data_IF_816652048868
#
_entry.id   IF_816652048868
#
_cell.length_a   1.000
_cell.length_b   1.000
_cell.length_c   1.000
_cell.angle_alpha   90.00
_cell.angle_beta   90.00
_cell.angle_gamma   90.00
#
_symmetry.space_group_name_H-M   'P 1'
#
loop_
_entity.id
_entity.type
_entity.pdbx_description
1 polymer ?
#
# COMPACT_ATOMS: atom_id res chain seq x y z
N UNK A 1 2.38 5.75 -16.04
CA UNK A 1 1.55 6.86 -14.79
C UNK A 1 -0.31 6.49 -15.32
N UNK A 2 -0.49 5.79 -13.99
CA UNK A 2 -2.31 5.12 -14.09
C UNK A 2 -3.17 6.54 -13.81
N UNK A 3 -4.27 6.65 -14.59
CA UNK A 3 -5.26 7.97 -14.48
C UNK A 3 -5.97 7.34 -13.18
N UNK A 4 -7.01 7.90 -12.43
CA UNK A 4 -7.77 7.63 -11.56
C UNK A 4 -8.84 7.01 -11.69
N UNK A 5 -9.34 7.52 -13.32
CA UNK A 5 -10.75 6.79 -13.85
C UNK A 5 -9.99 5.11 -14.46
N UNK A 6 -8.90 5.35 -14.47
CA UNK A 6 -8.31 3.62 -14.42
C UNK A 6 -8.38 2.45 -13.75
N UNK A 7 -8.07 3.18 -12.44
CA UNK A 7 -8.48 2.76 -10.88
C UNK A 7 -9.56 2.30 -10.78
N UNK A 8 -10.21 3.44 -10.94
CA UNK A 8 -11.80 2.97 -10.42
C UNK A 8 -12.30 1.51 -11.44
N UNK A 9 -11.92 1.88 -12.46
CA UNK A 9 -12.41 1.05 -13.30
C UNK A 9 -11.97 -0.91 -13.19
N UNK A 10 -10.43 -0.76 -12.27
CA UNK A 10 -10.09 -1.90 -12.29
C UNK A 10 -10.73 -2.52 -10.78
N UNK A 11 -10.94 -1.24 -9.94
CA UNK A 11 -12.09 -1.25 -8.53
C UNK A 11 -13.57 -2.22 -8.89
N UNK A 12 -14.22 -1.33 -9.64
CA UNK A 12 -15.27 -1.82 -9.91
C UNK A 12 -14.70 -3.39 -10.87
N UNK A 13 -14.01 -4.12 -11.20
CA UNK A 13 -13.96 -5.52 -11.89
C UNK A 13 -13.56 -6.36 -10.74
N UNK A 14 -12.64 -5.67 -9.78
CA UNK A 14 -12.44 -6.67 -8.40
C UNK A 14 -13.02 -6.46 -7.84
N UNK A 15 -14.46 -5.64 -7.72
CA UNK A 15 -15.47 -6.08 -6.43
C UNK A 15 -16.79 -7.26 -7.09
N UNK A 16 -16.65 -6.59 -8.87
CA UNK A 16 -17.66 -8.29 -8.88
C UNK A 16 -16.70 -9.62 -8.81
N UNK A 17 -15.60 -9.79 -8.59
CA UNK A 17 -15.00 -11.18 -8.09
C UNK A 17 -15.05 -12.32 -9.24
N UNK A 18 -15.74 -11.69 -10.53
CA UNK A 18 -15.72 -13.27 -11.71
C UNK A 18 -14.35 -13.13 -12.81
N UNK A 19 -13.44 -12.02 -12.15
CA UNK A 19 -12.42 -11.66 -13.12
C UNK A 19 -11.07 -12.24 -12.43
N UNK A 20 -10.05 -12.99 -13.04
CA UNK A 20 -8.80 -13.09 -12.57
C UNK A 20 -7.97 -11.36 -12.71
N UNK A 21 -6.87 -11.56 -12.32
CA UNK A 21 -6.11 -10.05 -12.33
C UNK A 21 -5.30 -10.18 -13.29
N UNK A 22 -5.51 -11.39 -14.60
CA UNK A 22 -4.81 -11.36 -15.50
C UNK A 22 -5.77 -10.87 -17.03
N UNK A 23 -7.33 -11.26 -16.58
CA UNK A 23 -8.30 -10.93 -17.13
C UNK A 23 -8.47 -9.18 -17.36
N UNK A 24 -8.57 -9.13 -15.77
CA UNK A 24 -8.37 -7.14 -15.52
C UNK A 24 -7.74 -6.84 -16.13
N UNK A 25 -6.52 -7.25 -15.88
CA UNK A 25 -4.95 -6.53 -16.46
C UNK A 25 -5.36 -6.24 -18.50
N UNK A 26 -5.64 -7.35 -18.76
CA UNK A 26 -5.72 -7.44 -20.19
C UNK A 26 -6.98 -6.75 -20.86
N UNK A 27 -8.06 -6.52 -19.91
CA UNK A 27 -9.27 -5.54 -20.16
C UNK A 27 -9.37 -4.03 -19.88
N UNK A 28 -8.15 -3.77 -18.90
CA UNK A 28 -8.03 -2.17 -18.28
C UNK A 28 -6.75 -1.74 -18.84
N UNK A 29 -5.97 -2.78 -19.76
CA UNK A 29 -4.60 -2.24 -20.65
C UNK A 29 -3.26 -2.08 -19.21
N UNK A 30 -3.79 -2.28 -18.14
CA UNK A 30 -3.02 -2.27 -16.99
C UNK A 30 -1.58 -3.47 -16.52
N UNK A 31 -1.04 -3.51 -16.41
CA UNK A 31 -0.11 -4.23 -15.77
C UNK A 31 -1.05 -5.06 -14.97
N UNK A 32 -0.30 -6.37 -14.41
CA UNK A 32 -0.83 -7.37 -13.57
C UNK A 32 -0.37 -7.10 -12.27
N UNK A 33 0.93 -6.34 -12.15
CA UNK A 33 1.40 -5.69 -10.97
C UNK A 33 0.53 -4.84 -10.28
N UNK A 34 0.03 -3.89 -11.40
CA UNK A 34 -0.45 -2.44 -10.93
C UNK A 34 -1.81 -2.94 -10.37
N UNK A 35 -2.64 -4.22 -10.76
CA UNK A 35 -3.55 -4.39 -10.36
C UNK A 35 -3.50 -5.31 -9.23
N UNK A 36 -2.52 -5.79 -8.75
CA UNK A 36 -2.11 -6.49 -7.35
C UNK A 36 -2.10 -5.32 -6.31
N UNK A 37 -1.52 -4.54 -6.97
CA UNK A 37 -1.06 -3.53 -6.01
C UNK A 37 -2.84 -2.32 -5.57
N UNK A 38 -3.63 -2.71 -6.65
CA UNK A 38 -4.68 -1.84 -6.04
C UNK A 38 -5.70 -2.69 -5.53
N UNK A 39 -5.49 -4.35 -5.82
CA UNK A 39 -6.22 -5.10 -4.33
C UNK A 39 -6.22 -5.24 -3.34
N UNK A 40 -4.12 -5.13 -3.07
CA UNK A 40 -3.57 -5.29 -2.28
C UNK A 40 -4.16 -3.99 -1.51
N UNK A 41 -4.79 -2.82 -1.46
CA UNK A 41 -4.72 -1.00 -1.00
C UNK A 41 -3.31 -0.50 -1.59
N UNK A 42 -2.36 -1.05 -1.87
CA UNK A 42 -0.84 -1.02 -1.54
C UNK A 42 -0.95 0.09 -2.54
N UNK A 43 -1.78 0.45 -3.82
CA UNK A 43 -1.64 2.09 -4.21
C UNK A 43 -1.87 3.41 -3.12
N UNK A 44 -0.84 3.80 -3.19
CA UNK A 44 -0.31 4.91 -2.06
C UNK A 44 -1.13 6.20 -3.22
N UNK A 45 -2.28 6.88 -2.80
CA UNK A 45 -2.80 8.01 -3.12
C UNK A 45 -1.53 8.85 -3.01
N UNK A 46 -1.18 9.72 -4.32
CA UNK A 46 -0.37 10.56 -4.07
C UNK A 46 -1.28 11.82 -3.35
N UNK A 47 -0.25 11.95 -2.80
CA UNK A 47 -1.00 13.17 -1.78
C UNK A 47 -0.42 14.24 -3.12
N UNK A 48 -1.22 15.18 -3.16
CA UNK A 48 -1.35 16.30 -4.23
C UNK A 48 0.15 16.59 -3.81
N UNK A 49 0.73 17.45 -5.07
CA UNK A 49 2.20 17.94 -5.04
C UNK A 49 2.12 18.39 -3.53
N UNK A 50 2.84 18.12 -2.39
CA UNK A 50 2.99 19.21 -1.46
C UNK A 50 2.92 20.95 -1.43
N UNK A 51 2.22 21.62 -1.64
CA UNK A 51 2.23 23.12 -1.77
C UNK A 51 3.10 23.40 -0.47
N UNK A 52 4.13 23.74 -1.09
CA UNK A 52 5.36 24.44 0.31
C UNK A 52 6.53 23.98 0.37
N UNK A 53 6.61 22.63 -0.25
CA UNK A 53 8.36 22.98 -0.25
C UNK A 53 9.36 23.74 -1.38
N UNK A 54 9.84 24.53 -0.55
CA UNK A 54 10.36 25.51 -1.64
C UNK A 54 11.89 24.63 -2.58
N UNK A 55 11.17 24.30 -3.82
CA UNK A 55 12.35 23.75 -4.48
C UNK A 55 13.86 24.74 -4.59
N UNK A 56 14.73 24.20 -3.89
CA UNK A 56 16.47 25.21 -3.98
C UNK A 56 16.41 24.68 -5.71
N UNK A 57 16.23 26.29 -5.80
CA UNK A 57 16.18 26.93 -7.50
C UNK A 57 18.04 27.05 -7.06
N UNK A 58 18.86 26.02 -7.50
CA UNK A 58 20.07 26.03 -7.77
C UNK A 58 20.58 24.97 -9.18
N UNK A 59 21.21 25.59 -9.67
CA UNK A 59 22.37 24.89 -10.85
C UNK A 59 23.17 23.56 -10.36
N UNK A 60 22.12 22.80 -11.22
CA UNK A 60 23.23 20.93 -11.21
C UNK A 60 24.27 21.04 -11.15
N UNK A 61 24.65 20.49 -10.11
CA UNK A 61 26.22 20.10 -10.28
C UNK A 61 26.29 18.94 -9.39
N UNK A 62 27.84 18.45 -10.04
CA UNK A 62 28.03 16.80 -9.22
C UNK A 62 28.43 17.22 -7.57
N UNK A 63 27.75 16.40 -6.55
CA UNK A 63 28.41 16.83 -5.40
C UNK A 63 29.98 15.83 -5.15
N UNK A 64 30.85 16.60 -4.79
CA UNK A 64 32.28 16.27 -4.54
C UNK A 64 32.34 15.00 -3.62
N UNK A 65 31.59 14.84 -2.52
CA UNK A 65 31.22 14.01 -1.70
C UNK A 65 30.91 12.51 -2.06
N UNK A 66 29.54 12.45 -3.02
CA UNK A 66 28.85 11.51 -3.19
C UNK A 66 28.82 10.93 -5.09
N UNK A 67 28.97 12.00 -5.62
CA UNK A 67 29.43 11.73 -7.05
C UNK A 67 27.78 12.33 -7.76
N UNK A 68 26.67 12.38 -6.52
CA UNK A 68 25.43 12.84 -7.28
C UNK A 68 24.78 14.39 -7.88
N UNK A 69 24.42 13.87 -8.88
CA UNK A 69 24.19 15.11 -9.68
C UNK A 69 22.50 15.98 -9.08
N UNK A 70 23.01 16.85 -8.53
CA UNK A 70 21.82 17.63 -7.15
C UNK A 70 22.08 18.90 -7.03
N UNK A 71 21.13 19.63 -6.88
CA UNK A 71 21.21 21.03 -6.69
C UNK A 71 22.20 21.20 -5.30
N UNK A 72 22.59 22.05 -5.11
CA UNK A 72 23.65 22.37 -3.66
C UNK A 72 22.39 22.59 -2.47
N UNK A 73 22.48 22.71 -1.46
CA UNK A 73 23.24 21.39 -0.62
C UNK A 73 22.87 20.20 -1.34
N UNK A 74 23.67 19.09 -1.46
CA UNK A 74 23.32 17.91 -1.62
C UNK A 74 22.17 17.01 -1.40
N UNK A 75 21.46 16.78 -1.41
CA UNK A 75 20.00 16.41 -1.18
C UNK A 75 19.97 14.81 -0.93
N UNK A 76 21.40 14.19 -1.83
CA UNK A 76 21.76 12.55 -1.99
C UNK A 76 22.13 12.48 -0.55
N UNK A 77 23.27 13.32 -0.39
CA UNK A 77 24.01 13.48 1.03
C UNK A 77 23.05 13.47 2.22
N UNK A 78 22.33 14.88 2.44
CA UNK A 78 21.22 14.61 3.35
C UNK A 78 20.20 13.44 3.47
N UNK A 79 19.68 13.25 2.46
CA UNK A 79 18.84 11.81 2.46
C UNK A 79 19.54 10.07 2.82
N UNK A 80 20.61 10.04 2.56
CA UNK A 80 21.77 9.08 3.21
C UNK A 80 21.95 9.03 4.53
N UNK A 81 22.36 11.03 4.87
CA UNK A 81 22.36 10.71 6.20
C UNK A 81 21.32 10.75 7.26
N UNK A 82 20.12 11.39 6.54
CA UNK A 82 19.04 10.96 7.81
C UNK A 82 18.38 9.42 7.54
N UNK A 83 18.57 8.63 6.01
CA UNK A 83 18.32 7.20 6.76
C UNK A 83 19.50 6.75 7.87
N UNK A 84 20.58 6.99 7.75
CA UNK A 84 21.49 6.35 8.56
C UNK A 84 21.12 6.58 9.99
N UNK A 85 20.46 7.93 10.36
CA UNK A 85 20.52 8.42 11.63
C UNK A 85 18.71 7.91 12.14
N UNK A 86 17.81 7.43 11.16
CA UNK A 86 16.45 7.47 11.58
C UNK A 86 16.05 5.73 11.14
N UNK A 87 17.27 4.30 10.83
CA UNK A 87 17.41 3.51 10.41
C UNK A 87 16.69 2.83 12.26
N UNK A 88 15.96 2.94 12.21
CA UNK A 88 15.33 2.35 13.51
C UNK A 88 15.71 0.85 12.98
N UNK A 89 16.44 0.10 13.37
CA UNK A 89 16.59 -1.68 12.99
C UNK A 89 15.34 -2.29 12.63
N UNK A 90 15.01 -2.51 11.58
CA UNK A 90 13.36 -3.29 11.22
C UNK A 90 13.68 -4.53 12.06
N UNK A 91 12.80 -3.92 13.43
CA UNK A 91 12.50 -5.93 14.18
C UNK A 91 11.55 -6.25 13.19
N UNK A 92 12.14 -7.74 12.63
CA UNK A 92 11.32 -8.46 11.82
C UNK A 92 10.00 -8.60 12.73
N UNK A 93 9.23 -8.71 12.29
CA UNK A 93 7.83 -9.05 13.49
C UNK A 93 8.22 -10.31 13.41
N UNK A 94 8.33 -10.46 15.15
CA UNK A 94 8.20 -11.92 15.33
C UNK A 94 7.10 -12.60 15.11
N UNK A 95 7.60 -13.53 13.87
CA UNK A 95 6.24 -14.17 13.24
C UNK A 95 5.17 -15.05 14.44
N UNK A 96 4.11 -14.20 14.87
CA UNK A 96 2.57 -14.60 14.79
C UNK A 96 1.31 -13.27 14.65
N UNK A 97 1.38 -13.16 13.24
CA UNK A 97 0.26 -12.26 12.36
C UNK A 97 -0.82 -13.02 12.84
N UNK A 98 -1.63 -13.28 14.12
CA UNK A 98 -2.76 -14.15 14.55
C UNK A 98 -2.55 -12.84 15.84
N UNK A 99 -4.13 -12.39 15.52
CA UNK A 99 -4.21 -11.31 17.17
C UNK A 99 -4.83 -12.52 17.99
N UNK A 100 -4.13 -12.52 19.44
CA UNK A 100 -4.45 -13.12 20.09
C UNK A 100 -5.63 -13.44 20.89
N UNK A 101 -6.55 -13.30 20.12
CA UNK A 101 -7.69 -12.73 20.59
C UNK A 101 -8.51 -14.56 21.10
N UNK A 102 -8.33 -14.54 22.85
CA UNK A 102 -8.78 -15.68 23.32
C UNK A 102 -10.43 -15.46 23.45
N UNK A 103 -11.05 -15.71 22.62
CA UNK A 103 -12.57 -15.82 23.11
C UNK A 103 -12.72 -17.20 23.99
N UNK A 104 -12.73 -16.42 25.27
CA UNK A 104 -13.29 -17.33 26.53
C UNK A 104 -14.71 -17.07 26.51
N UNK A 105 -15.39 -18.45 27.58
CA UNK A 105 -16.38 -18.01 28.21
C UNK A 105 -17.79 -17.59 27.80
N UNK A 106 -17.92 -16.29 27.64
CA UNK A 106 -19.69 -15.48 26.96
C UNK A 106 -19.08 -15.33 25.73
N UNK A 107 -18.18 -14.19 25.72
CA UNK A 107 -17.37 -13.38 24.41
C UNK A 107 -17.31 -15.29 23.38
N UNK A 108 -17.25 -16.52 23.44
CA UNK A 108 -17.15 -17.41 22.39
C UNK A 108 -18.51 -18.02 22.62
N UNK A 109 -19.20 -18.20 23.24
CA UNK A 109 -21.24 -18.27 23.05
C UNK A 109 -21.48 -17.40 22.16
N UNK A 110 -21.56 -16.21 22.52
CA UNK A 110 -22.24 -15.14 21.80
C UNK A 110 -21.72 -15.16 20.26
N UNK A 111 -19.82 -15.41 19.88
CA UNK A 111 -19.65 -15.08 18.70
C UNK A 111 -20.40 -16.68 17.50
N UNK A 112 -20.71 -18.09 18.78
CA UNK A 112 -20.95 -19.59 17.95
C UNK A 112 -22.30 -18.94 17.74
N UNK A 113 -22.81 -18.40 18.46
CA UNK A 113 -24.64 -17.98 18.05
C UNK A 113 -24.66 -16.90 16.68
N UNK A 114 -23.82 -15.90 16.59
CA UNK A 114 -24.01 -15.38 15.34
C UNK A 114 -23.11 -16.12 14.43
N UNK A 115 -22.30 -16.46 14.24
CA UNK A 115 -21.89 -17.14 13.49
C UNK A 115 -22.62 -18.40 13.08
N UNK A 116 -23.66 -18.74 14.09
CA UNK A 116 -24.67 -20.13 13.43
C UNK A 116 -25.86 -19.39 12.76
N UNK A 117 -26.09 -17.94 13.33
CA UNK A 117 -27.28 -17.39 12.30
C UNK A 117 -26.97 -16.79 11.00
N UNK A 118 -26.14 -16.03 10.96
CA UNK A 118 -25.52 -16.11 9.44
C UNK A 118 -24.72 -17.20 8.76
N UNK A 119 -25.02 -18.20 9.32
CA UNK A 119 -24.51 -19.60 8.58
C UNK A 119 -25.90 -19.54 7.85
N UNK A 120 -27.30 -19.59 8.89
CA UNK A 120 -28.56 -20.41 8.28
C UNK A 120 -29.05 -19.26 7.56
N UNK A 121 -28.91 -18.21 7.52
CA UNK A 121 -29.18 -16.86 6.44
C UNK A 121 -28.73 -17.05 5.40
N UNK A 122 -27.13 -17.39 5.26
CA UNK A 122 -26.74 -17.69 4.10
C UNK A 122 -26.80 -19.18 3.09
N UNK A 123 -27.51 -20.12 3.60
CA UNK A 123 -28.02 -20.91 3.17
C UNK A 123 -29.36 -21.01 2.43
N UNK A 124 -30.12 -20.22 2.99
CA UNK A 124 -31.30 -19.72 2.91
C UNK A 124 -31.70 -18.97 1.40
N UNK A 125 -30.30 -18.45 1.13
CA UNK A 125 -30.62 -17.52 -0.04
C UNK A 125 -30.03 -18.08 -1.04
#
# INVERSE_FOLDING_TARGET
MISEALVEAVRRRLATGRQSMRAIARATGVSRGTVANIARGRRRRRAGASAGVLEPEGRLGRCPECGAMTPAPCRACRVRRWIRCMSVPREEPAGEDTLQIELTGEFRRRYEEIHARRLREAWDE
#
